data_IF_441492315049
#
_entry.id   IF_441492315049
#
_cell.length_a   1.000
_cell.length_b   1.000
_cell.length_c   1.000
_cell.angle_alpha   90.00
_cell.angle_beta   90.00
_cell.angle_gamma   90.00
#
_symmetry.space_group_name_H-M   'P 1'
#
loop_
_entity.id
_entity.type
_entity.pdbx_description
1 polymer ?
#
# COMPACT_ATOMS: atom_id res chain seq x y z
N UNK A 1 3.29 -21.38 -9.21
CA UNK A 1 2.56 -21.31 -8.21
C UNK A 1 1.76 -22.22 -7.64
N UNK A 2 0.44 -23.11 -7.99
CA UNK A 2 -0.18 -24.28 -7.45
C UNK A 2 0.92 -25.13 -6.55
N UNK A 3 1.95 -25.53 -7.55
CA UNK A 3 2.77 -26.71 -7.03
C UNK A 3 3.62 -25.91 -5.83
N UNK A 4 4.30 -24.79 -5.71
CA UNK A 4 4.74 -23.61 -4.39
C UNK A 4 4.13 -24.21 -3.16
N UNK A 5 2.54 -23.81 -3.06
CA UNK A 5 1.81 -23.76 -2.14
C UNK A 5 1.71 -25.36 -1.58
N UNK A 6 1.65 -26.49 -2.12
CA UNK A 6 2.00 -27.78 -1.39
C UNK A 6 3.69 -27.59 -0.84
N UNK A 7 4.46 -27.09 -1.32
CA UNK A 7 5.82 -27.28 -1.16
C UNK A 7 5.91 -26.59 0.64
N UNK A 8 4.89 -25.27 0.96
CA UNK A 8 5.11 -24.43 1.43
C UNK A 8 4.39 -25.56 3.08
N UNK A 9 3.80 -26.91 2.97
CA UNK A 9 3.50 -27.26 3.88
C UNK A 9 4.65 -28.23 4.00
N UNK A 10 5.77 -28.69 3.41
CA UNK A 10 6.62 -29.78 3.66
C UNK A 10 7.82 -29.69 3.94
N UNK A 11 8.52 -27.62 3.60
CA UNK A 11 9.42 -26.77 4.33
C UNK A 11 9.33 -26.26 5.85
N UNK A 12 9.78 -26.71 7.05
CA UNK A 12 9.58 -26.32 8.43
C UNK A 12 9.75 -24.88 8.59
N UNK A 13 10.95 -24.37 8.17
CA UNK A 13 11.30 -23.34 8.23
C UNK A 13 10.06 -22.14 7.69
N UNK A 14 9.72 -22.33 6.50
CA UNK A 14 8.71 -21.68 5.63
C UNK A 14 7.35 -21.73 6.43
N UNK A 15 6.73 -23.31 7.24
CA UNK A 15 5.93 -23.30 7.85
C UNK A 15 5.89 -22.42 9.36
N UNK A 16 7.29 -22.38 9.70
CA UNK A 16 7.38 -21.66 10.94
C UNK A 16 6.90 -20.06 10.96
N UNK A 17 7.23 -19.84 10.14
CA UNK A 17 7.36 -18.21 9.36
C UNK A 17 5.90 -17.37 8.81
N UNK A 18 5.08 -18.80 8.55
CA UNK A 18 3.71 -18.61 8.28
C UNK A 18 2.74 -18.54 8.97
N UNK A 19 2.72 -19.67 10.15
CA UNK A 19 2.57 -19.88 11.45
C UNK A 19 2.52 -18.54 12.46
N UNK A 20 4.08 -18.30 12.16
CA UNK A 20 3.77 -16.98 13.26
C UNK A 20 3.31 -16.37 12.56
N UNK A 21 3.65 -15.55 11.08
CA UNK A 21 2.70 -14.48 10.57
C UNK A 21 0.92 -14.64 10.73
N UNK A 22 0.45 -15.38 10.79
CA UNK A 22 -1.10 -15.95 10.86
C UNK A 22 -1.39 -15.77 12.55
N UNK A 23 -0.45 -16.37 13.43
CA UNK A 23 -0.44 -15.83 14.74
C UNK A 23 -0.67 -14.12 15.20
N UNK A 24 0.17 -13.83 14.40
CA UNK A 24 -0.01 -11.92 14.30
C UNK A 24 -0.64 -11.30 13.79
N UNK A 25 -1.51 -11.87 12.61
CA UNK A 25 -3.33 -11.89 12.61
C UNK A 25 -3.95 -11.73 13.42
N UNK A 26 -4.00 -12.82 14.16
CA UNK A 26 -4.85 -13.54 15.49
C UNK A 26 -4.97 -12.13 16.29
N UNK A 27 -3.30 -11.98 16.75
CA UNK A 27 -3.20 -11.15 17.88
C UNK A 27 -4.04 -9.33 17.22
N UNK A 28 -3.32 -9.18 15.99
CA UNK A 28 -4.00 -8.02 15.50
C UNK A 28 -5.52 -7.67 15.07
N UNK A 29 -6.14 -9.13 14.77
CA UNK A 29 -7.60 -9.17 15.09
C UNK A 29 -8.40 -9.12 16.39
N UNK A 30 -7.52 -9.86 17.55
CA UNK A 30 -8.46 -9.35 18.52
C UNK A 30 -8.02 -7.81 19.24
N UNK A 31 -7.14 -7.41 18.75
CA UNK A 31 -6.93 -5.93 18.85
C UNK A 31 -8.18 -4.83 18.78
N UNK A 32 -8.62 -5.30 17.53
CA UNK A 32 -9.77 -4.74 16.75
C UNK A 32 -11.09 -4.84 17.28
N UNK A 33 -11.01 -5.87 18.75
CA UNK A 33 -12.25 -5.79 19.50
C UNK A 33 -12.36 -4.80 20.81
N UNK A 34 -11.08 -4.32 21.48
CA UNK A 34 -10.44 -3.59 22.50
C UNK A 34 -11.18 -2.51 22.32
N UNK A 35 -12.38 -1.86 23.14
CA UNK A 35 -12.51 -0.52 22.69
C UNK A 35 -11.56 0.60 23.19
N UNK A 36 -11.37 1.70 23.24
CA UNK A 36 -10.66 2.54 23.30
C UNK A 36 -12.10 3.07 24.80
N UNK A 37 -10.88 3.10 26.19
CA UNK A 37 -11.54 3.93 27.93
C UNK A 37 -12.26 5.06 26.77
N UNK A 38 -13.44 5.37 27.06
CA UNK A 38 -14.14 6.85 27.60
C UNK A 38 -14.90 7.48 26.22
N UNK A 39 -15.03 6.18 25.77
CA UNK A 39 -16.17 6.00 24.21
C UNK A 39 -17.42 5.40 24.07
N UNK A 40 -17.95 5.87 23.72
CA UNK A 40 -19.34 5.26 23.24
C UNK A 40 -19.12 4.36 21.82
N UNK A 41 -18.85 3.02 21.23
CA UNK A 41 -18.99 2.68 20.18
C UNK A 41 -20.21 2.88 19.58
N UNK A 42 -21.37 2.62 20.18
CA UNK A 42 -22.73 3.04 19.85
C UNK A 42 -23.17 4.45 19.24
N UNK A 43 -22.49 5.17 19.77
CA UNK A 43 -22.60 6.89 19.14
C UNK A 43 -21.73 7.06 17.85
N UNK A 44 -20.35 5.96 17.83
CA UNK A 44 -19.85 6.32 16.46
C UNK A 44 -20.20 5.85 15.55
N UNK A 45 -20.93 4.53 15.75
CA UNK A 45 -21.65 3.71 14.41
C UNK A 45 -22.79 4.18 13.90
N UNK A 46 -23.40 5.63 14.79
CA UNK A 46 -24.39 6.45 14.23
C UNK A 46 -23.78 7.49 13.19
N UNK A 47 -22.38 8.09 13.92
CA UNK A 47 -22.04 8.96 13.13
C UNK A 47 -21.36 8.37 11.85
N UNK A 48 -21.34 7.18 11.96
CA UNK A 48 -20.76 6.27 10.62
C UNK A 48 -21.71 6.07 9.83
N UNK A 49 -23.01 5.56 9.93
CA UNK A 49 -23.90 5.40 9.36
C UNK A 49 -24.36 6.87 8.63
N UNK A 50 -24.20 7.50 8.64
CA UNK A 50 -24.33 9.28 8.32
C UNK A 50 -23.28 9.61 7.54
N UNK A 51 -22.18 9.27 7.55
CA UNK A 51 -20.46 9.56 7.11
C UNK A 51 -20.36 9.47 5.94
N UNK A 52 -20.38 9.22 4.60
CA UNK A 52 -19.14 9.03 3.13
C UNK A 52 -17.71 8.57 3.63
N UNK A 53 -16.78 9.53 4.03
CA UNK A 53 -15.51 10.23 4.59
C UNK A 53 -14.81 8.90 5.08
N UNK A 54 -15.60 8.16 6.38
CA UNK A 54 -15.26 7.16 7.40
C UNK A 54 -15.19 6.26 7.02
N UNK A 55 -16.01 5.30 5.83
CA UNK A 55 -16.03 4.10 4.94
C UNK A 55 -14.91 4.05 4.37
N UNK A 56 -14.08 4.85 4.07
CA UNK A 56 -12.43 4.22 3.26
C UNK A 56 -11.43 4.08 4.58
N UNK A 57 -11.08 5.18 5.63
CA UNK A 57 -10.79 4.53 6.78
C UNK A 57 -11.08 3.60 7.58
N UNK A 58 -12.10 2.97 7.66
CA UNK A 58 -12.52 2.18 7.91
C UNK A 58 -12.21 0.63 7.33
N UNK A 59 -12.42 0.92 5.97
CA UNK A 59 -11.40 -0.44 5.29
C UNK A 59 -10.42 -0.72 5.68
N UNK A 60 -9.26 0.49 5.32
CA UNK A 60 -8.36 0.11 5.96
C UNK A 60 -7.91 -0.28 7.41
N UNK A 61 -8.74 0.15 8.42
CA UNK A 61 -8.62 -0.42 9.94
C UNK A 61 -9.46 -1.14 9.86
N UNK A 62 -9.75 -2.47 9.10
CA UNK A 62 -10.44 -3.67 9.12
C UNK A 62 -11.40 -3.37 10.23
N UNK A 63 -12.26 -2.39 9.76
CA UNK A 63 -13.54 -2.54 10.93
C UNK A 63 -13.04 -1.66 12.35
N UNK A 64 -12.11 -1.38 12.26
CA UNK A 64 -11.29 -0.78 14.02
C UNK A 64 -11.79 -0.08 14.20
N UNK A 65 -12.29 1.01 12.84
CA UNK A 65 -12.17 2.34 13.19
C UNK A 65 -14.17 2.74 13.81
N UNK A 66 -14.88 1.79 12.99
CA UNK A 66 -16.28 1.89 13.07
C UNK A 66 -16.65 0.85 14.58
N UNK A 67 -15.66 0.36 15.11
CA UNK A 67 -15.77 0.28 16.64
C UNK A 67 -15.23 0.68 18.03
N UNK A 68 -14.42 1.85 17.14
CA UNK A 68 -13.21 2.44 17.76
C UNK A 68 -12.91 1.87 18.63
N UNK A 69 -11.83 0.81 18.12
CA UNK A 69 -10.84 0.26 18.77
C UNK A 69 -9.39 1.19 19.40
N UNK A 70 -8.57 0.24 20.24
CA UNK A 70 -7.51 0.89 20.32
C UNK A 70 -6.58 1.10 18.89
N UNK A 71 -6.99 -0.04 17.77
CA UNK A 71 -6.48 0.39 16.57
C UNK A 71 -7.01 0.88 15.50
N UNK A 72 -7.68 1.98 15.98
CA UNK A 72 -8.39 2.67 15.22
C UNK A 72 -8.24 3.59 14.00
N UNK A 73 -6.78 3.99 14.54
CA UNK A 73 -6.15 4.81 13.57
C UNK A 73 -5.11 3.58 12.99
N UNK A 74 -5.27 2.14 12.84
CA UNK A 74 -4.48 1.50 12.00
C UNK A 74 -3.02 2.03 11.85
N UNK A 75 -2.71 1.51 11.01
CA UNK A 75 -0.96 1.35 10.46
C UNK A 75 -0.95 2.79 10.01
N UNK A 76 -2.17 3.68 9.82
CA UNK A 76 -1.94 4.97 9.09
C UNK A 76 -0.88 6.53 9.08
N UNK A 77 -0.90 6.28 10.86
CA UNK A 77 0.56 6.97 11.27
C UNK A 77 1.78 6.75 10.81
N UNK A 78 2.38 5.52 10.61
CA UNK A 78 3.33 5.03 10.10
C UNK A 78 3.63 5.31 8.73
N UNK A 79 2.36 5.35 7.97
CA UNK A 79 2.82 5.34 6.72
C UNK A 79 2.99 6.39 6.20
N UNK A 80 2.42 7.44 6.87
CA UNK A 80 2.34 9.24 6.58
C UNK A 80 3.65 9.41 7.27
N UNK A 81 4.05 8.97 8.41
CA UNK A 81 5.73 9.27 8.71
C UNK A 81 7.03 8.99 7.50
N UNK A 82 6.23 7.49 7.59
CA UNK A 82 7.38 6.82 6.14
C UNK A 82 7.27 7.58 4.97
N UNK A 83 6.09 8.20 3.92
CA UNK A 83 5.72 8.94 2.98
C UNK A 83 6.49 10.29 3.08
N UNK A 84 6.55 10.79 4.38
CA UNK A 84 6.85 12.17 4.40
C UNK A 84 8.88 11.98 4.48
N UNK A 85 9.27 11.00 5.37
CA UNK A 85 10.74 11.14 5.23
C UNK A 85 11.21 10.64 3.88
N UNK A 86 10.82 9.51 3.33
CA UNK A 86 10.77 9.55 1.69
C UNK A 86 10.98 10.68 0.79
N UNK A 87 9.98 11.69 1.06
CA UNK A 87 10.28 12.52 0.28
C UNK A 87 10.76 13.91 0.63
N UNK A 88 11.12 13.69 1.69
CA UNK A 88 12.26 14.41 2.58
C UNK A 88 13.59 13.99 1.99
N UNK A 89 13.84 12.42 1.47
CA UNK A 89 15.52 12.05 1.41
C UNK A 89 15.70 12.70 0.07
N UNK A 90 15.03 13.27 -0.92
CA UNK A 90 14.88 13.97 -2.13
C UNK A 90 15.56 15.19 -1.84
N UNK A 91 15.24 16.04 -0.56
CA UNK A 91 15.66 17.19 -0.33
C UNK A 91 16.63 17.35 0.52
N UNK A 92 16.40 16.98 1.62
CA UNK A 92 18.08 16.54 2.69
C UNK A 92 18.78 15.69 2.22
N UNK A 93 20.39 16.26 1.64
CA UNK A 93 20.99 15.53 1.75
C UNK A 93 21.59 14.73 2.56
N UNK A 94 21.87 14.62 3.86
CA UNK A 94 21.91 13.71 5.21
C UNK A 94 20.99 12.53 4.74
N UNK A 95 20.13 12.17 4.44
CA UNK A 95 18.90 11.44 3.98
C UNK A 95 19.08 10.71 3.27
N UNK A 96 19.70 11.72 1.94
CA UNK A 96 20.07 10.45 0.88
C UNK A 96 21.66 9.83 1.13
N UNK A 97 22.22 10.77 1.66
CA UNK A 97 23.60 9.94 2.20
C UNK A 97 23.19 8.79 2.88
N UNK A 98 22.64 8.64 3.90
CA UNK A 98 21.74 7.68 4.32
C UNK A 98 21.36 6.31 3.57
N UNK A 99 20.89 7.15 2.19
CA UNK A 99 20.22 5.89 1.46
C UNK A 99 21.03 5.06 0.47
N UNK A 100 22.27 5.98 0.79
CA UNK A 100 23.96 5.24 -0.24
C UNK A 100 24.62 4.47 0.79
N UNK A 101 24.40 4.59 2.35
CA UNK A 101 25.02 3.48 3.33
C UNK A 101 24.81 2.63 3.45
N UNK A 102 23.94 1.93 2.44
CA UNK A 102 22.89 0.38 2.42
C UNK A 102 22.53 0.19 3.43
N UNK A 103 22.83 -0.94 4.58
CA UNK A 103 21.69 -1.72 5.47
C UNK A 103 22.09 -0.86 6.59
N UNK A 104 23.15 -0.06 7.10
CA UNK A 104 23.45 0.98 8.42
C UNK A 104 22.55 1.66 8.28
N UNK A 105 22.26 2.67 6.88
CA UNK A 105 21.37 3.81 6.66
C UNK A 105 20.16 3.39 6.77
N UNK A 106 19.70 2.46 5.81
CA UNK A 106 18.04 2.21 6.49
C UNK A 106 18.04 1.78 7.97
N UNK A 107 18.67 1.42 8.91
CA UNK A 107 18.25 1.52 10.08
C UNK A 107 18.67 2.74 10.50
N UNK A 108 19.23 3.78 10.47
CA UNK A 108 18.64 5.11 10.47
C UNK A 108 17.50 5.67 10.37
N UNK A 109 17.61 5.89 9.01
CA UNK A 109 16.10 6.22 8.09
C UNK A 109 15.14 5.59 8.88
N UNK A 110 14.87 4.59 9.22
CA UNK A 110 13.54 3.54 10.24
C UNK A 110 13.67 4.49 11.32
N UNK A 111 14.72 4.59 12.31
CA UNK A 111 15.01 4.50 13.74
C UNK A 111 14.23 6.12 13.49
N UNK A 112 14.44 7.44 12.76
CA UNK A 112 13.84 8.38 12.57
C UNK A 112 11.96 8.35 12.18
N UNK A 113 11.94 7.18 11.06
CA UNK A 113 10.53 7.35 11.01
C UNK A 113 9.74 6.69 12.15
N UNK A 114 10.50 5.76 12.90
CA UNK A 114 9.69 5.34 14.09
C UNK A 114 9.20 6.86 14.81
N UNK A 115 10.43 7.68 15.48
CA UNK A 115 10.31 8.50 16.17
C UNK A 115 9.37 9.41 15.68
N UNK A 116 9.27 9.60 14.45
CA UNK A 116 8.13 10.54 13.71
C UNK A 116 6.69 9.87 13.96
N UNK A 117 6.76 8.84 13.21
CA UNK A 117 5.51 7.88 13.63
C UNK A 117 4.87 8.41 14.94
N UNK A 118 5.70 8.05 15.92
CA UNK A 118 4.74 8.37 17.36
C UNK A 118 4.37 9.68 17.74
N UNK A 119 5.17 11.03 17.12
CA UNK A 119 4.97 11.90 16.90
C UNK A 119 3.45 12.95 16.68
N UNK A 120 3.69 12.37 14.92
CA UNK A 120 2.43 12.21 14.38
C UNK A 120 1.18 11.49 15.10
N UNK A 121 1.15 10.20 15.30
CA UNK A 121 0.38 9.52 15.86
C UNK A 121 -0.61 10.13 16.30
N UNK A 122 0.27 10.53 17.74
CA UNK A 122 -0.04 11.62 19.27
C UNK A 122 -1.22 12.60 18.62
N UNK A 123 -0.61 14.10 17.74
CA UNK A 123 -0.93 14.64 17.22
C UNK A 123 -2.51 14.37 16.47
N UNK A 124 -2.33 13.17 15.77
CA UNK A 124 -3.84 13.04 15.24
C UNK A 124 -4.82 12.17 15.80
N UNK A 125 -3.94 11.11 16.75
CA UNK A 125 -5.26 11.01 17.59
C UNK A 125 -5.31 11.62 18.91
N UNK A 126 -4.99 13.20 19.14
CA UNK A 126 -5.35 14.21 19.82
C UNK A 126 -6.79 14.70 18.98
N UNK A 127 -6.35 14.70 17.87
CA UNK A 127 -7.12 15.61 16.69
C UNK A 127 -8.34 14.67 16.58
N UNK A 128 -8.12 13.30 16.38
CA UNK A 128 -9.62 12.81 16.28
C UNK A 128 -10.26 12.42 16.96
N UNK A 129 -9.17 12.68 18.81
CA UNK A 129 -10.41 12.72 19.75
C UNK A 129 -11.26 14.14 20.00
N UNK A 130 -10.62 14.75 19.54
CA UNK A 130 -11.08 16.69 19.69
C UNK A 130 -12.48 16.46 18.61
N UNK A 131 -12.65 16.12 17.25
CA UNK A 131 -13.23 16.12 16.41
C UNK A 131 -14.42 14.97 16.70
N UNK A 132 -14.22 14.11 17.82
CA UNK A 132 -15.62 12.99 18.06
C UNK A 132 -15.52 13.09 19.33
N UNK A 133 -15.83 14.84 20.55
CA UNK A 133 -16.33 14.53 21.51
C UNK A 133 -17.47 14.16 21.72
N UNK A 134 -18.21 14.60 20.86
CA UNK A 134 -19.86 13.55 20.81
C UNK A 134 -19.95 12.44 21.11
N UNK A 135 -19.00 11.66 20.29
CA UNK A 135 -19.01 10.31 21.41
C UNK A 135 -18.19 9.93 22.25
N UNK A 136 -17.36 10.93 22.82
CA UNK A 136 -17.03 10.73 24.15
C UNK A 136 -18.06 10.70 25.34
N UNK A 137 -17.91 10.16 26.77
CA UNK A 137 -18.58 9.81 27.21
C UNK A 137 -18.75 11.19 28.10
N UNK A 138 -17.37 11.49 28.65
CA UNK A 138 -17.02 12.61 29.27
C UNK A 138 -15.96 13.39 28.96
N UNK A 139 -16.11 14.26 27.97
CA UNK A 139 -15.29 15.03 27.47
C UNK A 139 -14.59 15.87 28.39
N UNK A 140 -13.42 15.69 28.14
CA UNK A 140 -12.25 16.41 29.75
C UNK A 140 -11.51 16.39 28.95
N UNK A 141 -10.30 17.04 29.26
CA UNK A 141 -8.75 17.23 28.67
C UNK A 141 -8.37 16.09 29.06
N UNK A 142 -8.43 15.74 30.63
CA UNK A 142 -8.02 14.27 30.68
C UNK A 142 -8.55 13.16 29.87
N UNK A 143 -9.36 12.70 29.76
CA UNK A 143 -10.30 11.80 28.79
C UNK A 143 -9.77 11.80 27.32
N UNK A 144 -9.34 12.96 26.67
CA UNK A 144 -8.71 13.63 25.35
C UNK A 144 -7.68 12.95 25.42
N UNK A 145 -6.81 12.89 26.74
CA UNK A 145 -5.58 12.60 26.78
C UNK A 145 -5.25 11.35 26.75
N UNK A 146 -6.12 10.70 27.64
CA UNK A 146 -6.02 9.06 27.33
C UNK A 146 -6.29 8.51 26.35
N UNK A 147 -7.65 9.37 25.99
CA UNK A 147 -7.83 8.33 23.85
C UNK A 147 -6.58 8.25 23.76
N UNK A 148 -5.46 9.92 23.02
CA UNK A 148 -4.74 10.19 22.25
C UNK A 148 -3.59 9.07 22.75
N UNK A 149 -3.04 8.77 23.71
CA UNK A 149 -2.55 8.10 24.76
C UNK A 149 -2.51 6.42 24.17
N UNK A 150 -3.81 6.05 24.55
CA UNK A 150 -4.29 4.74 23.68
C UNK A 150 -4.20 4.36 22.39
N UNK A 151 -4.49 5.39 21.66
CA UNK A 151 -4.54 5.61 20.42
C UNK A 151 -2.71 5.17 19.34
N UNK A 152 -2.35 5.95 20.19
CA UNK A 152 -0.58 5.78 19.60
C UNK A 152 -0.14 4.96 20.26
N UNK A 153 -0.37 4.37 21.48
CA UNK A 153 0.16 3.08 21.75
C UNK A 153 -0.54 1.98 21.02
N UNK A 154 -1.48 1.72 20.61
CA UNK A 154 -2.35 1.21 19.76
C UNK A 154 -1.44 1.00 18.46
N UNK A 155 -1.29 1.85 17.65
CA UNK A 155 -0.71 2.43 16.36
C UNK A 155 0.84 1.67 16.81
N UNK A 156 1.59 2.27 17.87
CA UNK A 156 2.86 1.96 18.30
C UNK A 156 3.24 0.10 18.41
N UNK A 157 1.81 -0.35 18.69
CA UNK A 157 2.05 -2.00 18.89
C UNK A 157 2.19 -2.17 17.52
N UNK A 158 1.72 -1.89 16.63
CA UNK A 158 0.95 -2.18 15.15
C UNK A 158 2.19 -2.18 14.42
N UNK A 159 3.15 -1.20 14.63
CA UNK A 159 3.66 -1.00 13.92
C UNK A 159 4.68 -2.50 14.06
N UNK A 160 4.92 -2.19 15.85
CA UNK A 160 6.33 -3.09 16.16
C UNK A 160 5.62 -4.50 15.64
N UNK A 161 4.07 -4.55 15.75
CA UNK A 161 4.00 -6.52 14.70
C UNK A 161 3.91 -6.53 13.17
N UNK A 162 4.11 -5.22 12.93
CA UNK A 162 4.50 -5.44 11.62
C UNK A 162 6.55 -5.63 10.93
N UNK A 163 6.96 -4.73 12.02
CA UNK A 163 8.03 -5.07 12.22
C UNK A 163 8.12 -6.71 12.46
N UNK A 164 7.90 -7.48 13.55
CA UNK A 164 8.33 -8.52 13.91
C UNK A 164 7.71 -9.81 12.50
N UNK A 165 7.05 -9.38 11.93
CA UNK A 165 6.24 -10.08 10.82
C UNK A 165 7.00 -9.91 9.95
N UNK A 166 7.93 -8.76 9.61
CA UNK A 166 9.16 -8.44 8.63
C UNK A 166 10.35 -9.57 8.85
N UNK A 167 10.76 -9.24 10.22
CA UNK A 167 11.72 -9.82 10.72
C UNK A 167 11.55 -11.68 10.94
N UNK A 168 10.80 -12.41 11.54
CA UNK A 168 10.01 -13.55 11.76
C UNK A 168 9.37 -14.34 10.96
N UNK A 169 8.65 -13.40 9.97
CA UNK A 169 7.24 -13.76 9.23
C UNK A 169 7.83 -14.08 7.95
N UNK A 170 6.87 -13.88 6.83
CA UNK A 170 6.83 -13.80 4.84
C UNK A 170 6.08 -12.41 4.97
N UNK A 171 7.09 -12.06 4.12
CA UNK A 171 6.49 -10.65 3.12
C UNK A 171 6.90 -9.45 4.28
N UNK A 172 6.23 -8.56 3.67
CA UNK A 172 6.46 -7.03 4.54
C UNK A 172 5.21 -6.72 5.21
N UNK A 173 5.71 -6.62 6.60
CA UNK A 173 4.67 -6.99 7.84
C UNK A 173 3.91 -5.94 7.71
N UNK A 174 4.42 -4.68 7.38
CA UNK A 174 3.27 -3.63 7.53
C UNK A 174 2.31 -3.89 6.52
N UNK A 175 2.71 -3.94 5.01
CA UNK A 175 1.81 -4.75 3.80
C UNK A 175 0.91 -5.51 4.42
N UNK A 176 1.35 -6.13 4.72
CA UNK A 176 0.62 -7.67 5.16
C UNK A 176 -0.35 -7.50 6.74
N UNK A 177 -0.24 -6.23 7.21
CA UNK A 177 -1.47 -5.95 8.31
C UNK A 177 -2.94 -5.22 7.57
N UNK A 178 -1.94 -4.52 6.80
CA UNK A 178 -3.47 -3.53 5.52
C UNK A 178 -3.73 -4.76 4.63
N UNK A 179 -3.57 -5.82 4.30
CA UNK A 179 -4.21 -6.90 3.55
C UNK A 179 -5.01 -7.25 4.81
N UNK A 180 -4.27 -7.56 5.79
CA UNK A 180 -5.55 -8.02 6.88
C UNK A 180 -6.50 -7.65 7.52
N UNK A 181 -6.40 -6.53 7.18
CA UNK A 181 -7.23 -5.67 7.19
C UNK A 181 -8.72 -5.53 6.44
N UNK A 182 -7.91 -5.23 5.27
CA UNK A 182 -8.94 -5.24 4.01
C UNK A 182 -9.53 -6.74 3.88
N UNK A 183 -9.02 -7.87 3.82
CA UNK A 183 -9.98 -8.84 3.64
C UNK A 183 -10.82 -9.06 5.05
N UNK A 184 -10.14 -9.08 6.59
CA UNK A 184 -11.27 -9.06 6.91
C UNK A 184 -12.62 -8.52 7.32
N UNK A 185 -12.75 -7.32 5.85
CA UNK A 185 -13.57 -6.36 5.58
C UNK A 185 -14.57 -6.92 4.98
N UNK A 186 -14.09 -8.14 3.92
CA UNK A 186 -14.51 -8.72 2.69
C UNK A 186 -15.98 -9.59 3.68
N UNK A 187 -16.05 -10.22 4.10
CA UNK A 187 -17.40 -11.08 5.17
C UNK A 187 -18.25 -10.46 5.48
N UNK A 188 -18.05 -9.11 5.94
CA UNK A 188 -18.92 -7.68 6.29
C UNK A 188 -19.71 -7.68 5.38
N UNK A 189 -18.71 -7.34 4.34
CA UNK A 189 -19.26 -6.67 3.06
C UNK A 189 -20.49 -7.72 2.48
N UNK A 190 -19.53 -8.82 2.48
CA UNK A 190 -20.81 -9.77 1.65
C UNK A 190 -22.30 -10.43 2.28
N UNK A 191 -22.14 -10.12 3.79
CA UNK A 191 -23.23 -9.73 4.30
C UNK A 191 -24.16 -9.30 4.23
N UNK A 192 -23.68 -7.72 4.48
CA UNK A 192 -24.81 -6.35 3.66
C UNK A 192 -24.90 -6.45 2.00
N UNK A 193 -24.43 -7.22 1.33
CA UNK A 193 -24.93 -7.56 0.28
C UNK A 193 -26.22 -8.73 0.04
N UNK A 194 -26.03 -9.45 0.54
CA UNK A 194 -27.00 -10.29 1.19
C UNK A 194 -27.96 -10.07 1.71
N UNK A 195 -28.07 -9.58 2.45
CA UNK A 195 -29.58 -8.38 3.35
C UNK A 195 -30.18 -7.59 2.51
N UNK A 196 -29.21 -7.05 1.52
CA UNK A 196 -29.74 -6.18 0.14
C UNK A 196 -30.28 -6.65 -0.73
N UNK A 197 -29.81 -7.89 -1.35
CA UNK A 197 -30.69 -8.77 -1.74
C UNK A 197 -32.11 -9.63 -1.09
N UNK A 198 -31.93 -9.72 0.13
CA UNK A 198 -33.43 -9.98 0.90
C UNK A 198 -34.14 -8.94 0.91
N UNK A 199 -33.70 -8.35 1.03
CA UNK A 199 -34.85 -6.65 1.26
C UNK A 199 -35.54 -6.26 0.33
N UNK A 200 -34.98 -6.81 -1.28
CA UNK A 200 -35.73 -6.37 -2.54
C UNK A 200 -34.81 -5.28 -2.80
N UNK A 201 -33.80 -4.30 -2.26
CA UNK A 201 -33.40 -3.28 -2.59
C UNK A 201 -32.36 -3.21 -3.61
N UNK A 202 -31.81 -4.42 -4.06
CA UNK A 202 -30.68 -4.63 -4.87
C UNK A 202 -31.07 -5.52 -5.73
N UNK A 203 -31.19 -6.12 -7.46
CA UNK A 203 -31.78 -7.08 -8.39
C UNK A 203 -30.37 -7.84 -8.26
N UNK A 204 -30.59 -9.03 -8.08
CA UNK A 204 -29.77 -10.32 -8.70
C UNK A 204 -28.69 -9.98 -9.55
N UNK A 205 -29.39 -9.14 -10.98
CA UNK A 205 -28.64 -8.69 -12.09
C UNK A 205 -27.75 -8.12 -11.36
N UNK A 206 -27.39 -6.80 -10.79
CA UNK A 206 -26.76 -5.93 -10.15
C UNK A 206 -25.89 -6.55 -9.19
N UNK A 207 -25.77 -7.61 -8.85
CA UNK A 207 -24.56 -8.01 -7.99
C UNK A 207 -23.84 -9.01 -9.28
N UNK A 208 -24.69 -9.97 -10.12
CA UNK A 208 -23.96 -10.24 -11.01
C UNK A 208 -23.22 -9.76 -11.95
N UNK A 209 -23.73 -8.62 -12.22
CA UNK A 209 -22.15 -7.01 -12.95
C UNK A 209 -21.55 -7.16 -12.01
N UNK A 210 -21.97 -6.63 -10.56
CA UNK A 210 -21.08 -6.43 -10.04
C UNK A 210 -19.45 -7.20 -9.57
N UNK A 211 -20.12 -8.50 -9.40
CA UNK A 211 -19.20 -9.75 -9.27
C UNK A 211 -18.47 -9.98 -10.66
N UNK A 212 -18.87 -9.59 -11.70
CA UNK A 212 -18.50 -9.78 -13.23
C UNK A 212 -17.06 -8.93 -13.72
N UNK A 213 -17.65 -8.15 -12.82
CA UNK A 213 -16.78 -6.21 -12.57
C UNK A 213 -15.44 -6.46 -11.75
N UNK A 214 -16.01 -7.26 -10.50
CA UNK A 214 -15.03 -7.20 -9.36
C UNK A 214 -13.64 -8.37 -9.94
N UNK A 215 -14.02 -9.22 -10.22
CA UNK A 215 -13.55 -10.23 -11.10
C UNK A 215 -12.61 -9.55 -12.21
N UNK A 216 -12.70 -9.05 -13.35
CA UNK A 216 -12.24 -8.35 -14.53
C UNK A 216 -11.31 -7.74 -14.06
N UNK A 217 -11.54 -6.76 -12.78
CA UNK A 217 -10.52 -6.00 -11.99
C UNK A 217 -9.19 -6.31 -11.47
N UNK A 218 -10.13 -7.59 -11.25
CA UNK A 218 -8.55 -8.61 -10.49
C UNK A 218 -7.64 -9.05 -11.27
N UNK A 219 -8.21 -9.69 -12.80
CA UNK A 219 -7.59 -10.01 -14.21
C UNK A 219 -6.82 -8.91 -14.33
N UNK A 220 -7.53 -7.97 -14.65
CA UNK A 220 -6.36 -6.43 -15.43
C UNK A 220 -5.41 -6.08 -13.90
N UNK A 221 -5.61 -6.07 -12.70
CA UNK A 221 -4.74 -5.52 -11.74
C UNK A 221 -3.55 -6.77 -11.98
N UNK A 222 -3.30 -8.52 -12.00
CA UNK A 222 -2.70 -9.44 -12.05
C UNK A 222 -1.93 -8.82 -13.46
N UNK A 223 -2.60 -8.92 -14.64
CA UNK A 223 -2.18 -8.67 -15.83
C UNK A 223 -1.08 -7.54 -15.96
N UNK A 224 -1.06 -5.98 -15.29
CA UNK A 224 -0.32 -5.39 -15.64
C UNK A 224 0.24 -5.71 -14.19
N UNK A 225 0.17 -6.04 -12.89
CA UNK A 225 1.51 -6.23 -12.31
C UNK A 225 2.55 -7.21 -12.64
N UNK A 226 1.49 -8.32 -13.33
CA UNK A 226 3.24 -8.85 -13.94
C UNK A 226 4.12 -8.50 -15.20
N UNK A 227 3.52 -7.64 -15.98
CA UNK A 227 3.81 -7.25 -16.76
C UNK A 227 5.00 -6.54 -16.89
N UNK A 228 6.10 -7.18 -17.76
CA UNK A 228 7.41 -6.24 -17.90
C UNK A 228 7.59 -5.89 -19.21
N UNK A 229 8.43 -4.82 -19.64
CA UNK A 229 9.13 -4.59 -20.62
C UNK A 229 10.39 -5.64 -20.56
N UNK A 230 11.05 -6.06 -21.48
CA UNK A 230 12.37 -6.68 -21.84
C UNK A 230 13.13 -5.65 -22.41
N UNK A 231 14.28 -5.39 -21.95
CA UNK A 231 15.40 -4.92 -22.11
C UNK A 231 16.47 -5.26 -22.70
N UNK A 232 16.85 -5.78 -23.69
CA UNK A 232 17.87 -6.91 -24.18
C UNK A 232 19.24 -6.37 -23.62
N UNK A 233 20.05 -7.35 -23.18
CA UNK A 233 21.53 -7.00 -22.52
C UNK A 233 22.33 -7.88 -23.32
N UNK A 234 23.25 -7.31 -23.85
CA UNK A 234 24.66 -8.17 -24.13
C UNK A 234 25.70 -8.25 -23.20
N UNK A 235 25.97 -8.94 -22.26
CA UNK A 235 27.55 -9.12 -22.36
C UNK A 235 28.78 -9.26 -23.27
N UNK A 236 29.72 -8.54 -22.73
CA UNK A 236 30.87 -8.17 -23.57
C UNK A 236 31.74 -9.62 -23.74
N UNK A 237 32.18 -10.38 -24.94
CA UNK A 237 32.44 -11.36 -25.19
C UNK A 237 33.72 -11.90 -24.66
N UNK A 238 34.46 -12.41 -23.96
CA UNK A 238 35.74 -13.05 -23.88
C UNK A 238 36.62 -13.70 -24.79
N UNK A 239 37.07 -13.95 -25.69
CA UNK A 239 37.60 -14.47 -26.80
C UNK A 239 39.01 -14.81 -26.25
N UNK A 240 39.30 -16.20 -25.59
CA UNK A 240 40.76 -16.69 -25.00
C UNK A 240 40.52 -17.50 -25.81
N UNK A 241 41.83 -17.41 -26.95
CA UNK A 241 42.31 -18.67 -28.27
C UNK A 241 41.48 -18.23 -29.01
N UNK A 242 41.23 -19.81 -29.68
CA UNK A 242 40.30 -19.46 -30.92
C UNK A 242 38.72 -20.13 -30.56
N UNK A 243 38.70 -20.06 -29.06
CA UNK A 243 37.31 -20.60 -28.51
C UNK A 243 36.32 -19.21 -27.95
N UNK A 244 35.32 -19.18 -28.49
CA UNK A 244 34.65 -17.97 -28.03
C UNK A 244 33.51 -18.70 -27.03
N UNK A 245 34.47 -17.84 -25.44
CA UNK A 245 33.36 -17.63 -24.67
C UNK A 245 32.51 -16.69 -24.22
N UNK A 246 31.57 -17.09 -23.78
CA UNK A 246 30.64 -15.99 -23.70
C UNK A 246 29.70 -15.26 -24.36
N UNK A 247 28.59 -14.01 -24.00
CA UNK A 247 27.77 -13.96 -25.22
C UNK A 247 26.13 -14.08 -24.66
N UNK A 248 25.46 -14.61 -23.61
CA UNK A 248 24.67 -14.96 -23.23
C UNK A 248 24.27 -13.64 -23.09
N UNK A 249 22.50 -13.08 -24.22
CA UNK A 249 21.77 -12.92 -24.63
C UNK A 249 20.87 -12.63 -23.23
N UNK A 250 20.90 -11.96 -22.45
CA UNK A 250 20.02 -11.74 -21.33
C UNK A 250 18.68 -10.18 -21.25
N UNK A 251 18.04 -10.50 -20.01
CA UNK A 251 17.09 -8.74 -20.67
C UNK A 251 17.27 -8.02 -19.12
N UNK A 252 17.45 -6.82 -19.45
CA UNK A 252 16.68 -6.26 -18.05
C UNK A 252 15.11 -6.57 -17.83
N UNK A 253 14.54 -6.85 -16.99
CA UNK A 253 12.79 -6.56 -16.84
C UNK A 253 12.92 -5.31 -16.10
N UNK A 254 12.01 -4.62 -16.84
CA UNK A 254 11.48 -3.34 -16.35
C UNK A 254 9.86 -3.41 -15.89
N UNK A 255 9.81 -3.52 -14.93
CA UNK A 255 7.97 -3.46 -14.58
C UNK A 255 7.13 -2.51 -15.29
N UNK A 256 6.15 -2.62 -15.38
CA UNK A 256 4.97 -1.57 -16.05
C UNK A 256 5.10 -0.48 -14.81
N UNK A 257 4.43 -1.14 -13.66
CA UNK A 257 4.22 -0.71 -12.45
C UNK A 257 5.05 -1.27 -11.63
N UNK A 258 6.14 -0.15 -11.30
CA UNK A 258 7.54 -0.35 -10.54
C UNK A 258 7.29 0.30 -9.02
N UNK A 259 6.31 1.40 -9.14
CA UNK A 259 5.84 1.76 -7.66
C UNK A 259 4.97 1.10 -7.28
N UNK A 260 4.33 0.30 -7.69
CA UNK A 260 3.11 -0.90 -6.44
C UNK A 260 1.89 -0.25 -6.49
N UNK A 261 1.54 -0.45 -5.25
CA UNK A 261 0.23 0.58 -4.81
C UNK A 261 0.52 1.77 -3.99
N UNK A 262 2.17 2.21 -3.55
CA UNK A 262 2.19 3.27 -3.48
C UNK A 262 2.02 4.74 -3.36
N UNK A 263 1.96 5.21 -4.61
CA UNK A 263 1.29 6.07 -5.22
C UNK A 263 0.37 6.66 -4.56
N UNK A 264 -0.58 5.58 -4.39
CA UNK A 264 -2.39 5.86 -4.42
C UNK A 264 -2.23 5.72 -3.35
N UNK A 265 -1.11 5.67 -2.12
CA UNK A 265 -2.05 5.67 -0.97
C UNK A 265 -1.16 7.52 -0.46
N UNK A 266 0.31 7.33 -1.67
CA UNK A 266 0.24 8.99 -0.94
C UNK A 266 -0.89 9.86 -1.61
N UNK A 267 -1.36 9.90 -2.69
CA UNK A 267 -2.68 10.41 -3.27
C UNK A 267 -3.46 10.25 -2.27
N UNK A 268 -3.83 9.35 -1.56
CA UNK A 268 -4.99 9.16 -0.35
C UNK A 268 -4.63 10.24 0.58
N UNK A 269 -3.47 9.92 1.48
CA UNK A 269 -2.81 10.70 2.27
C UNK A 269 -2.94 12.29 2.50
N UNK A 270 -2.22 12.86 0.92
CA UNK A 270 -2.15 14.00 0.79
C UNK A 270 -3.59 14.72 0.59
N UNK A 271 -4.74 14.00 -0.23
CA UNK A 271 -6.19 14.61 0.11
C UNK A 271 -6.67 14.53 1.00
N UNK A 272 -6.50 13.75 2.14
CA UNK A 272 -7.48 13.71 3.55
C UNK A 272 -6.72 15.01 4.49
N UNK A 273 -5.27 15.35 4.13
CA UNK A 273 -5.05 15.67 5.10
C UNK A 273 -5.28 17.51 5.08
N UNK A 274 -5.66 18.27 4.46
CA UNK A 274 -6.72 19.58 4.50
C UNK A 274 -7.87 18.59 5.11
N UNK A 275 -8.54 18.03 4.25
CA UNK A 275 -9.76 17.51 5.06
C UNK A 275 -9.74 17.08 6.45
N UNK A 276 -8.58 16.53 6.78
CA UNK A 276 -8.71 16.42 8.06
C UNK A 276 -8.21 17.82 9.27
N UNK A 277 -7.70 18.63 8.28
CA UNK A 277 -7.18 20.06 9.03
C UNK A 277 -8.72 20.64 9.44
N UNK A 278 -9.11 20.59 8.36
CA UNK A 278 -10.59 21.01 8.07
C UNK A 278 -11.86 20.85 9.32
N UNK A 279 -11.49 19.82 9.81
CA UNK A 279 -12.76 19.21 10.93
C UNK A 279 -12.29 19.83 12.29
N UNK A 280 -11.35 20.33 12.26
CA UNK A 280 -10.52 21.51 12.94
C UNK A 280 -11.16 22.88 13.35
N UNK A 281 -11.12 23.44 12.08
CA UNK A 281 -11.16 24.61 12.29
C UNK A 281 -12.95 24.75 11.44
N UNK A 282 -13.60 25.52 12.69
CA UNK A 282 -14.83 25.78 13.01
C UNK A 282 -15.16 27.14 11.95
N UNK A 283 -14.69 26.92 10.31
CA UNK A 283 -14.60 28.15 9.95
C UNK A 283 -15.29 27.89 8.78
N UNK A 284 -16.90 28.56 8.47
CA UNK A 284 -17.49 28.31 6.76
C UNK A 284 -17.00 28.15 5.55
N UNK A 285 -15.76 29.25 5.72
CA UNK A 285 -15.06 28.64 4.63
C UNK A 285 -14.30 27.88 4.22
N UNK A 286 -13.68 27.06 5.39
CA UNK A 286 -12.67 26.05 5.30
C UNK A 286 -13.44 24.90 5.11
N UNK A 287 -14.46 24.87 6.01
CA UNK A 287 -15.96 23.61 6.11
C UNK A 287 -15.94 23.55 4.19
N UNK A 288 -16.11 24.84 3.81
CA UNK A 288 -17.20 24.72 2.43
C UNK A 288 -15.92 24.29 1.05
N UNK A 289 -14.43 24.75 1.75
CA UNK A 289 -13.53 24.03 1.03
C UNK A 289 -13.49 23.02 1.24
N UNK A 290 -13.09 22.37 2.43
CA UNK A 290 -12.88 21.01 2.60
C UNK A 290 -14.16 20.15 1.84
N UNK A 291 -15.41 20.52 1.81
CA UNK A 291 -16.52 19.74 0.87
C UNK A 291 -16.25 19.71 -0.46
N UNK A 292 -15.27 20.83 -1.13
CA UNK A 292 -14.97 20.15 -2.35
C UNK A 292 -13.71 19.28 -2.40
N UNK A 293 -13.02 19.18 -1.24
CA UNK A 293 -12.47 17.52 -1.48
C UNK A 293 -12.94 16.42 -0.78
N UNK A 294 -14.07 16.50 -0.51
CA UNK A 294 -15.00 15.33 0.45
C UNK A 294 -15.22 14.23 -0.84
N UNK A 295 -15.20 13.07 -0.45
CA UNK A 295 -15.10 11.92 -1.55
C UNK A 295 -16.77 12.05 -2.04
N UNK A 296 -16.82 11.37 -3.57
CA UNK A 296 -17.64 11.54 -4.15
C UNK A 296 -18.04 12.78 -5.15
N UNK A 297 -17.53 13.75 -4.68
CA UNK A 297 -17.42 14.82 -5.40
C UNK A 297 -16.56 14.85 -7.52
N UNK A 298 -17.12 15.40 -7.90
CA UNK A 298 -16.04 15.18 -9.34
C UNK A 298 -14.82 15.87 -9.39
N UNK A 299 -14.49 16.93 -8.30
CA UNK A 299 -13.34 17.30 -8.33
C UNK A 299 -12.42 16.99 -7.65
N UNK A 300 -12.87 16.41 -6.43
CA UNK A 300 -12.13 15.18 -5.33
C UNK A 300 -11.45 14.01 -6.31
N UNK A 301 -12.45 13.63 -7.27
CA UNK A 301 -11.75 12.11 -8.28
C UNK A 301 -10.90 12.79 -9.40
N UNK A 302 -11.52 14.07 -9.73
CA UNK A 302 -10.17 14.34 -10.73
C UNK A 302 -8.66 14.80 -10.43
N UNK A 303 -8.91 15.38 -8.97
CA UNK A 303 -7.88 15.57 -8.32
C UNK A 303 -6.97 14.37 -7.87
N UNK A 304 -7.88 13.60 -7.05
CA UNK A 304 -6.96 12.18 -6.87
C UNK A 304 -6.70 11.47 -8.43
N UNK A 305 -7.04 11.81 -9.35
CA UNK A 305 -6.85 10.98 -10.86
C UNK A 305 -5.34 11.45 -10.91
N UNK A 306 -5.10 12.75 -10.84
CA UNK A 306 -4.00 14.09 -11.21
C UNK A 306 -3.10 13.63 -10.09
N UNK A 307 -2.76 13.11 -9.03
CA UNK A 307 -2.40 13.20 -7.77
C UNK A 307 -1.74 11.86 -8.03
N UNK A 308 -2.26 10.85 -7.87
CA UNK A 308 -1.78 9.58 -8.52
C UNK A 308 -1.01 9.35 -9.72
N UNK A 309 -1.48 9.93 -11.00
CA UNK A 309 -0.47 10.13 -11.67
C UNK A 309 0.72 10.88 -11.30
N UNK A 310 0.51 12.04 -10.84
CA UNK A 310 2.37 13.18 -10.10
C UNK A 310 3.28 11.55 -9.47
N UNK A 311 2.30 11.21 -8.40
CA UNK A 311 2.90 10.37 -7.60
C UNK A 311 3.76 8.78 -7.85
N UNK A 312 2.84 8.79 -9.04
CA UNK A 312 3.27 7.37 -9.99
C UNK A 312 4.82 7.89 -10.52
N UNK A 313 4.75 9.04 -11.22
CA UNK A 313 6.19 9.61 -12.10
C UNK A 313 7.12 10.39 -10.74
N UNK A 314 6.85 10.48 -9.75
CA UNK A 314 7.63 11.07 -8.59
C UNK A 314 8.09 9.81 -8.17
N UNK A 315 7.49 8.77 -7.65
CA UNK A 315 8.19 7.85 -6.87
C UNK A 315 9.00 6.51 -7.86
N UNK A 316 8.54 6.61 -9.07
CA UNK A 316 9.34 6.00 -10.12
C UNK A 316 10.68 6.56 -10.46
N UNK A 317 10.86 7.70 -10.43
CA UNK A 317 11.72 8.83 -10.93
C UNK A 317 12.80 8.54 -9.73
N UNK A 318 11.75 8.21 -8.16
CA UNK A 318 12.76 8.76 -7.12
C UNK A 318 13.73 6.77 -6.83
N UNK A 319 12.89 6.28 -7.13
CA UNK A 319 13.37 4.57 -6.66
C UNK A 319 13.94 4.26 -7.35
N UNK A 320 13.83 4.08 -8.50
CA UNK A 320 14.91 3.51 -10.16
C UNK A 320 15.78 4.33 -10.67
N UNK A 321 16.87 4.51 -9.90
CA UNK A 321 18.32 5.38 -9.93
C UNK A 321 18.71 4.97 -11.43
N UNK A 322 18.28 5.32 -12.58
CA UNK A 322 18.62 4.77 -13.94
C UNK A 322 20.13 5.15 -14.45
N UNK A 323 21.03 6.27 -13.79
CA UNK A 323 21.89 6.50 -14.03
C UNK A 323 22.66 5.23 -13.51
N UNK A 324 22.52 4.80 -11.60
CA UNK A 324 23.08 3.82 -11.62
C UNK A 324 22.80 2.47 -12.08
N UNK A 325 22.16 2.05 -13.00
CA UNK A 325 21.48 0.88 -13.29
C UNK A 325 22.58 0.93 -14.71
N UNK A 326 23.05 2.27 -15.71
CA UNK A 326 23.62 2.14 -16.90
C UNK A 326 24.97 2.34 -16.48
N UNK A 327 25.35 2.72 -15.30
CA UNK A 327 26.87 2.74 -15.11
C UNK A 327 27.29 1.38 -14.52
N UNK A 328 26.69 0.54 -13.33
CA UNK A 328 26.55 -0.90 -13.16
C UNK A 328 26.37 -1.48 -14.51
N UNK A 329 25.85 -1.89 -15.41
CA UNK A 329 25.86 -2.68 -16.63
C UNK A 329 26.85 -1.90 -17.00
N UNK A 330 27.86 -0.89 -17.40
CA UNK A 330 29.17 -0.55 -17.95
C UNK A 330 30.19 -1.08 -17.07
N UNK A 331 30.19 -1.01 -15.45
CA UNK A 331 31.18 -1.78 -14.61
C UNK A 331 30.80 -3.45 -14.93
N UNK A 332 29.84 -3.91 -15.38
CA UNK A 332 29.70 -5.75 -15.34
C UNK A 332 30.04 -5.79 -16.86
N UNK A 333 30.46 -5.25 -17.79
CA UNK A 333 31.15 -5.48 -19.07
C UNK A 333 29.46 -5.34 -19.50
N UNK A 334 28.15 -5.01 -19.50
CA UNK A 334 27.01 -5.48 -20.34
C UNK A 334 26.82 -4.08 -21.17
N UNK A 335 25.61 -4.25 -22.17
CA UNK A 335 25.81 -3.29 -22.99
C UNK A 335 24.11 -3.18 -23.85
N UNK A 336 23.28 -2.76 -23.64
CA UNK A 336 22.46 -2.67 -24.74
C UNK A 336 22.78 -2.35 -26.21
N UNK A 337 22.18 -3.77 -27.06
CA UNK A 337 22.19 -3.60 -28.51
C UNK A 337 22.52 -2.38 -28.95
N UNK A 338 23.62 -1.62 -29.85
CA UNK A 338 22.95 -0.15 -30.48
C UNK A 338 22.72 0.84 -29.55
N UNK A 339 23.03 1.06 -28.01
CA UNK A 339 23.50 1.96 -27.86
C UNK A 339 24.96 2.08 -26.96
N UNK A 340 25.66 3.23 -26.37
CA UNK A 340 26.87 3.32 -26.50
C UNK A 340 26.81 3.30 -24.94
N UNK A 341 27.51 2.29 -24.18
CA UNK A 341 27.67 1.90 -22.32
C UNK A 341 28.36 3.65 -22.11
N UNK A 342 27.16 3.36 -21.12
CA UNK A 342 27.80 5.22 -19.87
C UNK A 342 26.39 6.14 -20.11
N UNK A 343 26.51 7.23 -20.48
CA UNK A 343 25.12 8.36 -20.72
C UNK A 343 24.15 8.17 -20.90
N UNK A 344 24.74 7.30 -22.85
CA UNK A 344 23.30 7.35 -24.24
C UNK A 344 22.73 6.05 -23.59
N UNK A 345 23.10 5.20 -22.50
CA UNK A 345 22.07 4.11 -21.47
C UNK A 345 21.39 4.50 -21.14
N UNK A 346 21.61 5.71 -20.07
CA UNK A 346 20.82 6.29 -19.35
C UNK A 346 19.96 7.17 -19.99
N UNK A 347 19.79 7.55 -20.67
CA UNK A 347 18.82 8.19 -21.61
C UNK A 347 18.05 7.27 -21.92
N UNK A 348 18.34 6.30 -22.75
CA UNK A 348 17.85 5.52 -23.17
C UNK A 348 16.84 4.55 -22.62
N UNK A 349 17.15 4.22 -21.26
CA UNK A 349 16.47 3.79 -20.26
C UNK A 349 15.34 4.51 -19.82
N UNK A 350 15.79 6.03 -19.31
CA UNK A 350 14.65 7.04 -19.20
C UNK A 350 13.71 7.47 -19.98
N UNK A 351 14.07 6.88 -21.61
CA UNK A 351 13.16 7.43 -22.40
C UNK A 351 11.92 6.10 -22.02
N UNK A 352 12.27 4.88 -22.21
CA UNK A 352 12.20 3.60 -22.15
C UNK A 352 10.88 3.38 -20.44
N UNK A 353 11.79 3.74 -19.07
CA UNK A 353 10.49 4.10 -18.24
C UNK A 353 9.76 5.43 -18.68
N UNK A 354 9.86 6.12 -18.29
CA UNK A 354 9.17 7.49 -18.41
C UNK A 354 7.80 6.99 -19.55
N UNK A 355 8.17 6.28 -20.67
CA UNK A 355 6.85 5.79 -21.76
C UNK A 355 6.22 4.79 -21.00
N UNK A 356 6.85 3.38 -20.00
CA UNK A 356 6.37 2.27 -19.41
C UNK A 356 5.30 3.29 -18.24
N UNK A 357 5.91 4.07 -17.78
CA UNK A 357 5.63 4.94 -16.49
C UNK A 357 4.17 5.59 -16.65
N UNK A 358 3.94 6.62 -17.64
CA UNK A 358 2.62 6.82 -18.28
C UNK A 358 1.67 5.73 -18.23
N UNK A 359 1.67 4.77 -18.98
CA UNK A 359 1.25 3.42 -19.08
C UNK A 359 0.35 2.53 -17.63
N UNK A 360 1.00 3.04 -17.12
CA UNK A 360 1.10 2.52 -15.25
C UNK A 360 0.63 3.70 -14.49
N UNK A 361 0.61 4.62 -14.72
CA UNK A 361 0.08 5.92 -13.92
C UNK A 361 -1.15 6.07 -14.28
N UNK A 362 -1.64 6.00 -15.61
CA UNK A 362 -2.97 5.91 -16.04
C UNK A 362 -4.00 4.79 -16.16
N UNK A 363 -3.17 3.40 -15.87
CA UNK A 363 -3.94 2.04 -15.35
C UNK A 363 -3.90 2.57 -13.73
N UNK A 364 -3.19 3.01 -12.63
CA UNK A 364 -3.17 3.57 -11.72
C UNK A 364 -4.48 3.92 -11.43
N UNK A 365 -4.92 5.18 -11.68
CA UNK A 365 -5.79 6.26 -11.85
C UNK A 365 -7.13 5.79 -12.29
N UNK A 366 -6.90 5.48 -13.21
CA UNK A 366 -8.09 4.40 -13.77
C UNK A 366 -8.63 3.38 -12.55
N UNK A 367 -8.09 2.61 -12.25
CA UNK A 367 -8.17 1.35 -11.22
C UNK A 367 -8.80 2.34 -9.91
N UNK A 368 -8.26 3.26 -9.29
CA UNK A 368 -8.40 4.06 -8.23
C UNK A 368 -9.71 4.47 -8.44
N UNK A 369 -10.28 5.05 -9.45
CA UNK A 369 -11.51 5.87 -9.73
C UNK A 369 -12.96 4.64 -10.13
N UNK A 370 -12.44 3.83 -11.10
CA UNK A 370 -13.53 2.93 -11.43
C UNK A 370 -14.35 2.41 -10.22
N UNK A 371 -14.41 1.85 -9.45
CA UNK A 371 -15.45 1.96 -8.60
C UNK A 371 -16.15 3.08 -8.09
N UNK A 372 -15.84 4.17 -7.75
CA UNK A 372 -16.66 5.36 -7.38
C UNK A 372 -17.28 5.59 -8.87
N UNK A 373 -16.52 5.60 -10.11
CA UNK A 373 -17.65 5.70 -11.02
C UNK A 373 -19.23 4.89 -11.17
N UNK A 374 -18.23 3.16 -10.52
CA UNK A 374 -19.54 2.13 -10.83
C UNK A 374 -20.63 2.45 -9.76
N UNK A 375 -20.22 3.11 -8.63
CA UNK A 375 -20.82 3.45 -7.33
C UNK A 375 -22.21 4.35 -7.55
N UNK A 376 -21.52 5.16 -8.27
CA UNK A 376 -22.55 6.29 -9.03
C UNK A 376 -23.69 5.72 -10.08
N UNK A 377 -23.28 4.94 -10.58
CA UNK A 377 -24.09 4.42 -11.97
C UNK A 377 -25.16 3.54 -11.21
N UNK A 378 -24.91 2.70 -10.43
CA UNK A 378 -25.36 1.70 -9.75
C UNK A 378 -26.12 1.90 -8.90
N UNK A 379 -26.17 2.98 -8.20
CA UNK A 379 -26.35 4.18 -7.19
C UNK A 379 -26.55 3.51 -5.51
N UNK A 380 -25.80 2.19 -5.67
CA UNK A 380 -25.50 1.17 -4.84
C UNK A 380 -24.34 1.67 -3.83
N UNK A 381 -24.88 2.91 -2.74
CA UNK A 381 -24.66 3.69 -1.51
C UNK A 381 -24.06 2.48 -0.35
N UNK A 382 -22.92 2.74 -0.28
CA UNK A 382 -22.30 2.13 0.65
C UNK A 382 -21.62 0.44 0.37
N UNK A 383 -22.11 0.17 -0.56
CA UNK A 383 -20.74 -1.03 -0.85
C UNK A 383 -19.09 -0.59 -1.82
N UNK A 384 -18.93 0.26 -0.62
CA UNK A 384 -17.73 0.76 -1.02
C UNK A 384 -16.81 -0.78 -1.13
N UNK A 385 -16.32 -1.06 -2.42
CA UNK A 385 -15.48 -2.05 -3.01
C UNK A 385 -14.62 -1.01 -3.84
N UNK A 386 -13.50 -0.75 -2.25
CA UNK A 386 -12.13 0.38 -2.74
C UNK A 386 -11.72 -0.17 -3.83
N UNK A 387 -10.97 0.48 -4.89
CA UNK A 387 -10.31 -0.22 -5.91
C UNK A 387 -9.06 0.04 -5.53
N UNK A 388 -8.43 0.83 -4.47
CA UNK A 388 -6.99 0.90 -3.95
C UNK A 388 -7.16 -0.47 -3.01
N UNK A 389 -8.22 -1.00 -2.25
CA UNK A 389 -8.28 -1.87 -1.45
C UNK A 389 -7.98 -3.03 -2.30
N UNK A 390 -8.31 -3.38 -3.56
CA UNK A 390 -8.30 -4.56 -4.21
C UNK A 390 -6.42 -4.56 -5.02
N UNK A 391 -6.15 -3.40 -5.21
CA UNK A 391 -4.82 -3.47 -5.63
C UNK A 391 -4.01 -3.60 -4.53
N UNK A 392 -4.01 -3.11 -3.03
CA UNK A 392 -3.57 -3.65 -2.28
C UNK A 392 -3.30 -4.87 -1.88
N UNK A 393 -4.46 -5.49 -2.43
CA UNK A 393 -4.80 -6.97 -1.71
C UNK A 393 -4.59 -7.99 -2.64
N UNK A 394 -3.74 -7.26 -4.26
CA UNK A 394 -3.58 -8.35 -5.13
C UNK A 394 -1.98 -8.38 -5.25
N UNK A 395 -1.78 -6.81 -4.70
CA UNK A 395 -0.10 -6.62 -4.93
C UNK A 395 0.66 -7.40 -3.77
N UNK A 396 -0.15 -7.38 -2.15
CA UNK A 396 0.49 -7.73 -1.21
C UNK A 396 0.67 -9.26 -1.52
N UNK A 397 -0.09 -9.41 -1.81
CA UNK A 397 -0.63 -11.20 -2.08
C UNK A 397 0.86 -11.87 -3.55
N UNK A 398 0.47 -11.03 -4.43
CA UNK A 398 1.37 -11.73 -5.74
C UNK A 398 3.05 -11.43 -4.98
N UNK A 399 3.37 -10.47 -4.17
CA UNK A 399 4.94 -10.14 -3.76
C UNK A 399 4.96 -11.02 -2.81
N UNK A 400 4.02 -11.18 -1.97
CA UNK A 400 4.31 -12.72 -0.93
C UNK A 400 4.49 -14.00 -1.36
N UNK A 401 3.73 -14.06 -2.50
CA UNK A 401 3.98 -15.68 -3.20
C UNK A 401 5.17 -15.58 -4.06
N UNK A 402 5.29 -14.64 -4.28
CA UNK A 402 7.12 -14.60 -5.21
C UNK A 402 8.17 -14.45 -3.94
N UNK A 403 8.28 -14.07 -3.10
CA UNK A 403 9.26 -14.32 -2.28
C UNK A 403 9.12 -15.78 -1.28
N UNK A 404 7.64 -16.26 -1.51
CA UNK A 404 7.36 -17.67 -0.94
C UNK A 404 8.40 -18.86 -1.88
N UNK A 405 8.15 -18.47 -3.54
CA UNK A 405 8.73 -19.26 -4.44
C UNK A 405 10.50 -18.59 -4.63
N UNK A 406 10.95 -17.84 -4.03
CA UNK A 406 12.22 -17.30 -3.70
C UNK A 406 12.91 -17.82 -3.53
N UNK A 407 12.50 -18.23 -2.20
CA UNK A 407 13.23 -18.90 -0.73
C UNK A 407 12.97 -20.57 -1.35
N UNK A 408 11.70 -20.96 -1.77
CA UNK A 408 11.41 -22.79 -2.32
C UNK A 408 12.74 -22.60 -3.38
N UNK A 409 12.76 -21.46 -4.27
CA UNK A 409 13.96 -22.16 -5.63
C UNK A 409 15.44 -21.84 -5.13
N UNK A 410 15.78 -20.89 -4.05
CA UNK A 410 17.32 -20.76 -3.26
C UNK A 410 17.35 -22.14 -2.73
N UNK A 411 16.68 -22.88 -2.44
CA UNK A 411 16.84 -24.53 -1.70
C UNK A 411 17.30 -25.68 -3.27
N UNK A 412 15.98 -25.18 -3.75
CA UNK A 412 16.39 -26.39 -4.95
C UNK A 412 17.32 -25.86 -6.35
N UNK A 413 18.13 -25.04 -5.49
CA UNK A 413 19.58 -25.54 -6.15
C UNK A 413 20.25 -26.46 -5.89
N UNK A 414 20.31 -28.08 -7.20
CA UNK A 414 20.68 -28.93 -7.67
C UNK A 414 22.16 -28.63 -7.38
N UNK A 415 22.60 -29.33 -6.30
CA UNK A 415 24.02 -28.81 -5.91
C UNK A 415 24.92 -29.51 -7.68
N UNK A 416 26.10 -29.32 -7.82
CA UNK A 416 26.49 -29.06 -9.25
C UNK A 416 27.07 -31.00 -9.55
N UNK A 417 26.76 -31.90 -8.13
CA UNK A 417 27.17 -33.32 -7.90
C UNK A 417 25.96 -33.89 -8.05
N UNK A 418 25.21 -33.69 -9.26
CA UNK A 418 24.31 -35.39 -9.38
C UNK A 418 24.94 -36.16 -10.74
#
# INVERSE_FOLDING_TARGET
MVSALSNIVKIPELRSKIIFTLVMFAVFRMGTHIPVPGVDPSAIERLFNSGTLFGLLDLFSGGALSKFSIFAMSITPYINASIIIQLLNVVIPTLEQWSKEGEEGHKKTTKVTRYFTVVLAFLQAMGMSIGLKEAVLNPGPMSTLIIAITLTAGTVFLMWVGEQITANGVGNGISLIIFAGIVAALPANIGKIYHYLQAGTISYINVFFFAAIAVAMIVLVIAVHTAFRRVPIAYAKRVVGQKQFGGQSSFIPLKVNHAGVIPIIFASSVLMFPVTIAQFIDIPWVKTFAGYFAWGTPLHSTVYALLIIFFTYFYTAVTVKISDMAENLKKYGGFIPGVRPGEPTAEYLDHVMTRITLAGAFFLAFIAILPTIIASATHMDGINFGGTALLIVVGVGLDTMKQIESMVVMRHYEGFMK
#
